data_IF_522619493423
#
_entry.id   IF_522619493423
#
_cell.length_a   1.000
_cell.length_b   1.000
_cell.length_c   1.000
_cell.angle_alpha   90.00
_cell.angle_beta   90.00
_cell.angle_gamma   90.00
#
_symmetry.space_group_name_H-M   'P 1'
#
loop_
_entity.id
_entity.type
_entity.pdbx_description
1 polymer ?
#
# COMPACT_ATOMS: atom_id res chain seq x y z
N UNK A 1 4.65 7.25 1.04
CA UNK A 1 3.68 7.21 1.59
C UNK A 1 2.83 8.30 2.08
N UNK A 2 3.16 8.54 3.66
CA UNK A 2 2.64 9.89 3.86
C UNK A 2 2.40 11.34 3.39
N UNK A 3 3.72 11.34 2.62
CA UNK A 3 3.78 12.70 1.92
C UNK A 3 2.43 12.71 0.79
N UNK A 4 1.97 11.61 0.25
CA UNK A 4 1.32 10.95 -1.15
C UNK A 4 -0.41 11.43 -0.20
N UNK A 5 -0.46 11.31 0.94
CA UNK A 5 -1.66 11.00 1.41
C UNK A 5 -1.82 12.99 2.22
N UNK A 6 -1.40 13.90 1.65
CA UNK A 6 -1.79 15.01 2.51
C UNK A 6 -3.19 15.56 2.25
N UNK A 7 -3.76 15.63 3.46
CA UNK A 7 -4.86 16.74 3.05
C UNK A 7 -5.08 17.66 2.37
N UNK A 8 -4.43 18.33 1.36
CA UNK A 8 -4.57 19.20 0.71
C UNK A 8 -5.83 19.08 -0.12
N UNK A 9 -6.66 20.24 0.30
CA UNK A 9 -7.97 20.13 -0.45
C UNK A 9 -8.37 20.63 -1.95
N UNK A 10 -6.53 21.65 -1.97
CA UNK A 10 -7.03 22.46 -3.52
C UNK A 10 -6.82 21.60 -4.47
N UNK A 11 -7.15 20.86 -5.59
CA UNK A 11 -6.42 20.61 -6.85
C UNK A 11 -5.49 20.74 -7.30
N UNK A 12 -4.83 22.12 -7.37
CA UNK A 12 -4.01 22.60 -7.93
C UNK A 12 -2.62 22.76 -7.22
N UNK A 13 -2.95 23.49 -6.05
CA UNK A 13 -2.01 23.19 -4.93
C UNK A 13 -1.55 21.96 -4.46
N UNK A 14 -2.62 20.67 -4.63
CA UNK A 14 -2.49 19.34 -4.57
C UNK A 14 -1.29 18.97 -5.88
N UNK A 15 -0.99 18.74 -6.66
CA UNK A 15 -0.74 19.57 -7.93
C UNK A 15 0.61 19.96 -8.36
N UNK A 16 0.91 21.06 -7.49
CA UNK A 16 2.26 21.47 -7.19
C UNK A 16 2.87 21.09 -6.30
N UNK A 17 2.39 20.40 -5.31
CA UNK A 17 3.20 19.98 -4.10
C UNK A 17 3.49 18.57 -4.56
N UNK A 18 3.08 17.61 -5.21
CA UNK A 18 3.81 16.72 -5.95
C UNK A 18 4.70 17.15 -7.03
N UNK A 19 4.37 17.81 -7.85
CA UNK A 19 5.86 18.15 -8.72
C UNK A 19 6.74 18.47 -7.90
N UNK A 20 6.51 19.21 -6.95
CA UNK A 20 8.07 19.96 -6.25
C UNK A 20 8.23 18.99 -5.59
N UNK A 21 7.55 17.55 -4.87
CA UNK A 21 8.14 16.74 -4.32
C UNK A 21 8.90 15.72 -5.20
N UNK A 22 8.22 15.41 -6.35
CA UNK A 22 9.35 14.78 -7.74
C UNK A 22 10.68 15.45 -8.12
N UNK A 23 10.53 17.08 -8.32
CA UNK A 23 11.70 17.25 -8.60
C UNK A 23 12.32 17.55 -7.38
N UNK A 24 12.67 17.48 -5.92
CA UNK A 24 13.45 16.80 -4.84
C UNK A 24 14.11 15.73 -5.17
N UNK A 25 12.89 14.62 -5.18
CA UNK A 25 13.53 13.46 -5.21
C UNK A 25 14.68 12.89 -6.75
N UNK A 26 13.96 13.89 -7.92
CA UNK A 26 14.84 13.26 -8.88
C UNK A 26 15.95 14.21 -9.18
N UNK A 27 15.95 15.17 -8.12
CA UNK A 27 17.66 15.65 -8.41
C UNK A 27 18.77 14.91 -7.89
N UNK A 28 17.80 14.56 -6.38
CA UNK A 28 18.89 13.52 -5.55
C UNK A 28 19.20 12.35 -6.08
N UNK A 29 18.48 11.95 -6.89
CA UNK A 29 18.90 10.35 -7.65
C UNK A 29 19.39 10.77 -8.96
N UNK A 30 19.20 11.89 -9.54
CA UNK A 30 20.04 12.30 -10.57
C UNK A 30 21.43 12.86 -10.00
N UNK A 31 21.71 13.17 -9.00
CA UNK A 31 23.14 13.29 -8.61
C UNK A 31 24.01 11.85 -8.21
N UNK A 32 22.59 10.90 -7.29
CA UNK A 32 23.67 9.40 -7.48
C UNK A 32 23.71 8.67 -8.61
N UNK A 33 23.15 8.73 -9.31
CA UNK A 33 23.04 8.53 -11.16
C UNK A 33 24.52 9.01 -11.87
N UNK A 34 24.78 10.58 -11.49
CA UNK A 34 25.54 11.09 -12.46
C UNK A 34 27.27 10.34 -11.53
N UNK A 35 27.17 10.31 -10.22
CA UNK A 35 28.04 10.51 -9.46
C UNK A 35 28.61 8.82 -9.82
N UNK A 36 28.11 7.63 -9.69
CA UNK A 36 27.80 6.39 -10.35
C UNK A 36 28.45 6.33 -12.01
N UNK A 37 27.95 6.91 -12.58
CA UNK A 37 28.74 7.29 -14.08
C UNK A 37 29.88 7.36 -14.22
N UNK A 38 30.35 8.63 -13.58
CA UNK A 38 31.71 8.91 -13.30
C UNK A 38 32.75 7.74 -12.80
N UNK A 39 32.02 7.06 -11.26
CA UNK A 39 32.66 6.21 -10.51
C UNK A 39 32.74 4.70 -12.02
N UNK A 40 32.21 4.90 -12.81
CA UNK A 40 32.06 3.70 -13.92
C UNK A 40 31.39 2.22 -13.19
N UNK A 41 30.62 2.55 -12.47
CA UNK A 41 29.79 1.52 -11.79
C UNK A 41 28.49 1.41 -12.55
N UNK A 42 28.36 0.82 -13.39
CA UNK A 42 27.62 0.12 -14.56
C UNK A 42 26.20 -0.66 -13.88
N UNK A 43 26.35 -1.05 -12.79
CA UNK A 43 25.27 -1.58 -12.29
C UNK A 43 24.57 -0.75 -10.83
N UNK A 44 25.24 0.37 -10.36
CA UNK A 44 24.60 0.89 -9.64
C UNK A 44 24.04 2.25 -10.37
N UNK A 45 24.48 2.43 -11.62
CA UNK A 45 23.99 3.63 -12.23
C UNK A 45 22.76 2.81 -13.05
N UNK A 46 22.78 1.02 -13.30
CA UNK A 46 21.56 0.92 -13.92
C UNK A 46 20.42 1.05 -12.47
N UNK A 47 20.77 0.65 -11.23
CA UNK A 47 19.46 1.09 -9.99
C UNK A 47 19.23 2.19 -10.33
N UNK A 48 19.88 3.30 -10.26
CA UNK A 48 19.39 4.55 -9.52
C UNK A 48 18.49 5.24 -10.77
N UNK A 49 18.95 4.67 -11.92
CA UNK A 49 18.28 5.10 -13.57
C UNK A 49 16.62 4.11 -13.01
N UNK A 50 16.29 2.97 -12.61
CA UNK A 50 15.24 2.43 -12.49
C UNK A 50 14.62 3.27 -11.52
N UNK A 51 15.47 3.41 -10.32
CA UNK A 51 14.72 4.53 -9.33
C UNK A 51 14.18 5.68 -9.71
N UNK A 52 14.40 6.43 -11.11
CA UNK A 52 14.26 7.39 -11.61
C UNK A 52 13.04 7.46 -12.72
N UNK A 53 12.65 6.24 -13.19
CA UNK A 53 11.85 5.97 -13.83
C UNK A 53 10.75 5.67 -12.67
N UNK A 54 10.91 4.76 -11.62
CA UNK A 54 10.02 4.78 -10.99
C UNK A 54 9.29 5.82 -10.68
N UNK A 55 10.22 6.43 -9.49
CA UNK A 55 9.32 8.04 -8.89
C UNK A 55 8.63 8.78 -9.99
N UNK A 56 9.16 9.11 -11.99
CA UNK A 56 8.36 9.17 -12.61
C UNK A 56 6.62 8.50 -12.55
N UNK A 57 6.88 7.36 -12.71
CA UNK A 57 5.61 6.75 -12.75
C UNK A 57 4.44 6.96 -11.95
N UNK A 58 5.42 6.56 -10.67
CA UNK A 58 4.58 7.24 -9.59
C UNK A 58 3.53 8.49 -9.66
N UNK A 59 4.75 9.54 -9.84
CA UNK A 59 3.92 10.73 -9.92
C UNK A 59 2.99 11.15 -10.74
N UNK A 60 3.13 10.48 -11.67
CA UNK A 60 2.08 10.42 -13.19
C UNK A 60 1.05 10.02 -12.89
N UNK A 61 0.52 8.44 -12.04
CA UNK A 61 -0.08 7.77 -11.34
C UNK A 61 -1.06 8.85 -10.34
N UNK A 62 0.04 9.22 -9.11
CA UNK A 62 -1.02 10.19 -8.58
C UNK A 62 -1.54 11.36 -9.03
N UNK A 63 -0.36 11.70 -9.84
CA UNK A 63 -1.38 13.06 -10.76
C UNK A 63 -2.81 12.64 -11.58
N UNK A 64 -2.72 11.91 -12.19
CA UNK A 64 -3.78 11.48 -12.14
C UNK A 64 -4.79 10.71 -11.51
N UNK A 65 -4.89 10.03 -10.80
CA UNK A 65 -5.41 9.78 -9.64
C UNK A 65 -6.29 10.76 -8.88
N UNK A 66 -5.40 12.03 -8.61
CA UNK A 66 -5.62 12.71 -7.61
C UNK A 66 -5.89 14.02 -8.32
N UNK A 67 -5.11 14.70 -9.10
CA UNK A 67 -5.45 15.87 -9.84
C UNK A 67 -7.02 16.51 -10.90
N UNK A 68 -6.46 14.84 -11.90
CA UNK A 68 -7.18 15.20 -12.89
C UNK A 68 -8.65 14.23 -12.56
N UNK A 69 -8.60 13.08 -11.17
CA UNK A 69 -9.65 12.14 -11.39
C UNK A 69 -10.19 12.68 -10.08
N UNK A 70 -9.89 13.48 -9.21
CA UNK A 70 -10.24 13.41 -7.65
C UNK A 70 -10.16 12.25 -6.90
N UNK A 71 -9.91 11.06 -7.66
CA UNK A 71 -9.67 10.05 -6.52
C UNK A 71 -9.33 10.34 -5.16
N UNK A 72 -9.92 9.76 -4.10
CA UNK A 72 -9.75 9.80 -2.59
C UNK A 72 -8.89 8.71 -2.22
N UNK A 73 -8.12 8.83 -1.50
CA UNK A 73 -7.33 7.62 -0.56
C UNK A 73 -8.50 6.70 -0.29
N UNK A 74 -8.67 5.15 0.15
CA UNK A 74 -9.48 4.60 0.39
C UNK A 74 -9.55 4.22 1.65
N UNK A 75 -7.62 4.24 2.61
CA UNK A 75 -6.94 4.30 3.60
C UNK A 75 -6.64 6.01 4.24
N UNK A 76 -8.00 6.38 5.05
CA UNK A 76 -7.26 7.57 6.07
C UNK A 76 -6.68 7.08 6.78
N UNK A 77 -5.64 7.88 6.56
CA UNK A 77 -4.33 7.79 8.17
C UNK A 77 -5.19 8.37 9.22
N UNK A 78 -5.70 7.92 10.09
CA UNK A 78 -5.59 8.57 11.54
C UNK A 78 -4.70 8.34 12.71
N UNK A 79 -4.37 9.61 12.91
CA UNK A 79 -3.50 10.32 13.83
C UNK A 79 -3.22 9.34 14.80
N UNK A 80 -4.20 8.46 15.57
CA UNK A 80 -4.10 7.44 16.40
C UNK A 80 -2.90 6.29 15.98
N UNK A 81 -3.63 5.70 14.48
CA UNK A 81 -3.20 4.78 13.83
C UNK A 81 -1.32 5.34 14.24
N UNK A 82 -1.27 6.49 13.46
CA UNK A 82 0.21 7.47 13.14
C UNK A 82 1.03 7.18 14.18
N UNK A 83 0.76 7.17 15.54
CA UNK A 83 1.36 7.67 16.40
C UNK A 83 1.86 5.91 17.14
N UNK A 84 0.72 4.86 16.44
CA UNK A 84 0.69 3.74 17.40
C UNK A 84 1.76 3.16 16.50
N UNK A 85 2.08 3.85 15.02
CA UNK A 85 2.79 3.25 14.37
C UNK A 85 4.54 3.82 14.64
N UNK A 86 4.44 5.33 14.91
CA UNK A 86 5.98 5.39 15.48
C UNK A 86 6.36 4.95 16.35
N UNK A 87 5.53 4.39 17.61
CA UNK A 87 6.23 3.68 18.92
C UNK A 87 6.67 2.51 18.29
N UNK A 88 5.66 1.43 17.73
CA UNK A 88 6.24 0.89 16.81
C UNK A 88 7.76 0.88 15.76
N UNK A 89 7.79 1.82 15.49
CA UNK A 89 9.03 2.05 14.02
C UNK A 89 10.30 2.30 15.39
N UNK A 90 10.00 3.18 16.51
CA UNK A 90 11.00 3.51 17.82
C UNK A 90 11.28 1.79 18.15
N UNK A 91 10.74 0.84 18.21
CA UNK A 91 11.24 -0.43 18.68
C UNK A 91 11.92 -0.98 17.87
N UNK A 92 11.44 -0.96 16.51
CA UNK A 92 12.35 -1.52 15.50
C UNK A 92 13.53 -1.00 15.10
N UNK A 93 13.61 0.82 14.87
CA UNK A 93 15.24 1.18 15.41
C UNK A 93 15.85 1.25 16.05
N UNK A 94 15.27 0.89 17.49
CA UNK A 94 16.13 0.36 18.65
C UNK A 94 16.83 -0.78 18.30
N UNK A 95 15.95 -1.91 18.09
CA UNK A 95 16.66 -3.23 17.95
C UNK A 95 17.66 -3.27 16.53
N UNK A 96 17.95 -2.10 15.62
CA UNK A 96 18.25 -2.02 14.25
C UNK A 96 19.46 -1.42 14.63
N UNK A 97 19.62 -0.19 15.11
CA UNK A 97 21.04 0.90 15.52
C UNK A 97 22.01 0.23 15.90
N UNK A 98 21.94 -1.08 17.33
CA UNK A 98 23.43 -1.49 17.58
C UNK A 98 23.76 -2.06 15.96
N UNK A 99 22.94 -2.63 15.15
CA UNK A 99 23.43 -3.79 13.74
C UNK A 99 24.08 -2.91 12.95
N UNK A 100 23.19 -1.23 13.03
CA UNK A 100 23.72 -0.15 12.06
C UNK A 100 25.06 0.83 12.05
N UNK A 101 25.70 1.07 13.39
CA UNK A 101 26.44 1.36 13.74
C UNK A 101 27.78 1.78 12.84
N UNK A 102 28.24 0.38 12.20
CA UNK A 102 29.24 0.12 11.01
C UNK A 102 28.71 1.41 10.38
N UNK A 103 29.66 2.40 9.72
CA UNK A 103 29.27 3.55 9.00
C UNK A 103 29.30 3.09 7.61
N UNK A 104 29.80 1.69 7.27
CA UNK A 104 30.21 1.59 6.00
C UNK A 104 28.89 0.59 5.39
N UNK A 105 27.48 0.46 6.24
CA UNK A 105 26.30 -0.35 5.62
C UNK A 105 25.50 0.87 5.52
N UNK A 106 25.61 2.03 6.00
CA UNK A 106 24.29 3.05 6.55
C UNK A 106 23.17 3.40 5.32
N UNK A 107 23.43 3.13 3.56
CA UNK A 107 23.01 3.42 2.96
C UNK A 107 21.94 2.32 2.32
N UNK A 108 22.60 1.12 2.28
CA UNK A 108 22.01 -0.47 1.66
C UNK A 108 20.19 -0.25 2.85
N UNK A 109 20.61 0.00 4.31
CA UNK A 109 20.07 0.02 4.84
C UNK A 109 18.47 0.70 5.55
N UNK A 110 18.73 1.87 4.89
CA UNK A 110 17.71 2.79 5.40
C UNK A 110 16.54 2.28 4.31
N UNK A 111 16.40 1.91 2.78
CA UNK A 111 15.13 1.76 1.96
C UNK A 111 14.41 0.31 2.78
N UNK A 112 15.38 -0.35 3.44
CA UNK A 112 15.21 -1.45 3.61
C UNK A 112 14.02 -1.51 5.04
N UNK A 113 14.44 -0.51 6.00
CA UNK A 113 13.64 -0.26 6.90
C UNK A 113 12.48 0.44 6.89
N UNK A 114 12.39 1.53 5.90
CA UNK A 114 11.56 2.29 4.64
C UNK A 114 9.94 1.15 4.92
N UNK A 115 10.90 0.56 3.50
CA UNK A 115 9.50 -0.72 3.77
C UNK A 115 9.42 -2.04 4.33
N UNK A 116 9.84 -2.34 5.54
CA UNK A 116 9.74 -2.74 6.77
C UNK A 116 8.28 -2.14 7.49
N UNK A 117 8.61 -0.86 7.81
CA UNK A 117 7.64 -0.26 8.21
C UNK A 117 6.44 0.47 7.18
N UNK A 118 6.49 0.27 5.67
CA UNK A 118 5.36 0.50 4.78
C UNK A 118 4.52 -0.91 5.06
N UNK A 119 5.37 -2.19 5.07
CA UNK A 119 4.86 -3.56 5.23
C UNK A 119 3.68 -3.04 6.36
N UNK A 120 4.23 -3.53 7.80
CA UNK A 120 3.72 -3.05 9.10
C UNK A 120 2.21 -1.94 9.19
N UNK A 121 2.52 -1.23 8.50
CA UNK A 121 0.93 -0.23 7.93
C UNK A 121 -0.13 -0.93 7.32
N UNK A 122 0.65 -1.32 6.05
CA UNK A 122 -0.35 -1.97 4.87
C UNK A 122 -0.75 -3.65 5.72
N UNK A 123 -0.09 -4.14 6.59
CA UNK A 123 -0.19 -5.15 7.28
C UNK A 123 -1.40 -5.44 7.86
N UNK A 124 -1.52 -3.89 9.25
CA UNK A 124 -2.78 -3.96 9.48
C UNK A 124 -4.26 -3.42 8.65
N UNK A 125 -3.66 -2.68 7.66
CA UNK A 125 -4.87 -2.00 6.37
C UNK A 125 -5.43 -3.90 5.83
N UNK A 126 -4.85 -4.76 5.93
CA UNK A 126 -5.37 -5.84 5.24
C UNK A 126 -6.24 -6.18 5.11
N UNK A 127 -6.95 -6.08 6.29
CA UNK A 127 -8.67 -6.78 6.23
C UNK A 127 -9.55 -5.38 5.34
N UNK A 128 -9.11 -5.04 4.98
CA UNK A 128 -9.93 -4.01 4.37
C UNK A 128 -9.62 -3.97 2.39
N UNK A 129 -8.70 -4.37 2.30
CA UNK A 129 -8.70 -4.78 0.65
C UNK A 129 -9.55 -5.92 0.53
N UNK A 130 -9.99 -5.90 -0.95
CA UNK A 130 -10.52 -7.40 -1.28
C UNK A 130 -10.10 -7.52 -2.63
N UNK A 131 -9.63 -6.81 -3.37
CA UNK A 131 -9.07 -7.22 -4.47
C UNK A 131 -7.77 -8.47 -4.73
N UNK A 132 -7.83 -9.36 -5.11
CA UNK A 132 -7.02 -10.45 -5.19
C UNK A 132 -5.11 -9.78 -5.80
N UNK A 133 -5.66 -9.11 -6.59
CA UNK A 133 -4.21 -8.25 -6.75
C UNK A 133 -3.86 -7.38 -6.16
N UNK A 134 -4.25 -6.59 -5.19
CA UNK A 134 -3.94 -5.77 -4.25
C UNK A 134 -3.01 -7.01 -3.44
N UNK A 135 -3.98 -7.66 -2.87
CA UNK A 135 -3.20 -9.22 -1.69
C UNK A 135 -2.46 -9.41 -2.43
N UNK A 136 -1.96 -9.82 -3.27
CA UNK A 136 -0.93 -10.57 -3.96
C UNK A 136 0.13 -9.59 -4.18
N UNK A 137 -0.20 -8.48 -4.75
CA UNK A 137 0.85 -7.52 -4.47
C UNK A 137 1.78 -7.61 -3.39
N UNK A 138 0.88 -7.06 -1.79
CA UNK A 138 1.02 -6.87 -0.96
C UNK A 138 2.10 -8.53 -0.47
N UNK A 139 1.53 -9.66 -0.71
CA UNK A 139 2.62 -10.91 -0.38
C UNK A 139 3.62 -10.52 -0.83
N UNK A 140 3.53 -10.57 -2.01
CA UNK A 140 4.79 -10.37 -3.02
C UNK A 140 5.50 -9.07 -2.55
N UNK A 141 5.28 -8.18 -2.02
CA UNK A 141 5.79 -6.85 -1.55
C UNK A 141 6.35 -7.59 0.04
N UNK A 142 5.41 -8.46 0.47
CA UNK A 142 6.48 -8.78 1.87
C UNK A 142 7.49 -9.72 1.86
N UNK A 143 7.22 -10.65 0.75
CA UNK A 143 8.38 -11.53 0.33
C UNK A 143 9.74 -10.60 -0.37
N UNK A 144 9.38 -10.40 -0.85
CA UNK A 144 11.18 -9.56 -1.34
C UNK A 144 11.33 -8.47 -0.55
N UNK A 145 10.88 -7.77 0.36
CA UNK A 145 11.32 -6.75 1.48
C UNK A 145 11.81 -8.11 2.38
N UNK A 146 11.42 -8.98 2.95
CA UNK A 146 11.67 -10.18 3.16
C UNK A 146 12.80 -10.95 3.26
N UNK A 147 12.90 -10.87 1.64
CA UNK A 147 14.04 -11.12 1.02
C UNK A 147 15.64 -10.32 0.89
N UNK A 148 15.34 -9.05 0.82
CA UNK A 148 16.33 -7.97 0.62
C UNK A 148 16.92 -7.60 1.99
N UNK A 149 15.98 -7.94 3.30
CA UNK A 149 16.59 -8.38 4.73
C UNK A 149 17.55 -9.25 4.83
N UNK A 150 17.33 -10.39 4.73
CA UNK A 150 17.47 -12.06 4.53
C UNK A 150 18.95 -11.39 3.53
N UNK A 151 18.69 -11.32 2.30
CA UNK A 151 20.52 -11.00 1.83
C UNK A 151 21.21 -10.14 2.50
N UNK A 152 20.45 -9.38 2.93
CA UNK A 152 21.49 -8.19 3.66
C UNK A 152 22.05 -8.27 5.22
N UNK A 153 21.50 -8.91 5.46
CA UNK A 153 21.63 -10.26 7.02
C UNK A 153 23.24 -11.12 6.43
N UNK A 154 23.14 -11.97 5.36
CA UNK A 154 23.90 -13.12 4.86
C UNK A 154 25.10 -11.93 4.53
N UNK A 155 24.70 -10.78 3.87
CA UNK A 155 26.01 -9.90 3.10
C UNK A 155 26.72 -9.69 4.62
N UNK A 156 26.43 -8.97 5.66
CA UNK A 156 26.76 -8.65 6.75
C UNK A 156 27.59 -9.76 7.69
N UNK A 157 27.09 -10.92 7.93
CA UNK A 157 27.80 -11.87 8.01
C UNK A 157 28.87 -12.42 7.46
N UNK A 158 28.97 -12.82 6.05
CA UNK A 158 29.75 -13.27 5.40
C UNK A 158 30.52 -12.27 4.40
N UNK A 159 30.51 -10.80 4.27
CA UNK A 159 31.13 -10.40 3.64
C UNK A 159 31.40 -10.29 1.95
N UNK A 160 30.08 -11.29 1.42
CA UNK A 160 29.99 -11.61 -0.25
C UNK A 160 29.46 -10.62 -0.67
N UNK A 161 29.90 -9.86 -1.33
CA UNK A 161 29.26 -9.03 -2.19
C UNK A 161 28.55 -9.27 -3.54
N UNK A 162 28.02 -10.50 -3.69
CA UNK A 162 26.47 -11.12 -3.99
C UNK A 162 25.61 -11.12 -3.51
N UNK A 163 25.83 -11.15 -2.14
CA UNK A 163 24.38 -11.05 -1.03
C UNK A 163 24.03 -9.55 -1.22
N UNK A 164 25.33 -8.19 -1.65
CA UNK A 164 24.82 -7.20 -1.60
C UNK A 164 24.04 -6.63 -2.45
N UNK A 165 24.48 -7.60 -3.90
CA UNK A 165 24.01 -7.06 -5.03
C UNK A 165 22.63 -7.90 -5.10
N UNK A 166 22.04 -8.59 -4.41
CA UNK A 166 20.61 -9.36 -4.20
C UNK A 166 20.13 -9.23 -3.64
N UNK A 167 20.20 -8.05 -2.50
CA UNK A 167 19.44 -7.21 -1.74
C UNK A 167 19.25 -6.16 -2.51
N UNK A 168 19.92 -5.32 -3.33
CA UNK A 168 19.24 -4.23 -4.06
C UNK A 168 18.61 -4.51 -4.90
N UNK A 169 18.49 -5.76 -5.66
CA UNK A 169 17.59 -6.07 -6.73
C UNK A 169 16.14 -6.46 -6.16
N UNK A 170 16.29 -6.83 -4.90
CA UNK A 170 15.13 -7.36 -3.94
C UNK A 170 14.56 -5.95 -3.32
N UNK A 171 15.27 -4.74 -3.56
CA UNK A 171 14.70 -3.49 -2.74
C UNK A 171 14.24 -2.81 -3.86
N UNK A 172 15.08 -2.87 -5.34
CA UNK A 172 14.05 -1.94 -6.65
C UNK A 172 12.70 -2.71 -6.97
N UNK A 173 12.57 -4.51 -6.79
CA UNK A 173 11.43 -4.88 -6.70
C UNK A 173 10.95 -4.52 -5.43
N UNK A 174 10.78 -4.24 -4.85
CA UNK A 174 9.65 -3.64 -3.27
C UNK A 174 9.35 -2.76 -3.80
N UNK A 175 9.95 -1.57 -4.41
CA UNK A 175 10.10 -0.16 -4.57
C UNK A 175 8.47 -0.25 -5.45
N UNK A 176 8.86 -1.04 -6.83
CA UNK A 176 7.78 -1.53 -7.31
C UNK A 176 6.58 -1.86 -7.11
N UNK A 177 6.38 -2.97 -6.16
CA UNK A 177 5.46 -3.84 -5.86
C UNK A 177 5.15 -2.42 -4.63
N UNK A 178 5.63 -1.80 -3.81
CA UNK A 178 5.16 -0.42 -3.03
C UNK A 178 4.60 0.28 -3.75
N UNK A 179 5.22 0.81 -4.89
CA UNK A 179 4.21 2.17 -6.10
C UNK A 179 3.24 1.51 -6.55
N UNK A 180 3.15 -0.16 -6.81
CA UNK A 180 2.18 -0.58 -7.33
C UNK A 180 1.02 -0.74 -6.45
N UNK A 181 0.80 -1.06 -5.16
CA UNK A 181 -0.26 -1.16 -3.83
C UNK A 181 -0.37 0.31 -3.78
N UNK A 182 0.20 1.58 -3.59
CA UNK A 182 0.33 2.95 -3.59
C UNK A 182 -0.57 3.55 -4.80
N UNK A 183 -0.76 3.07 -5.77
CA UNK A 183 -1.50 3.39 -6.80
C UNK A 183 -2.91 2.83 -6.59
N UNK A 184 -2.76 1.53 -6.90
CA UNK A 184 -4.05 0.30 -6.65
C UNK A 184 -5.05 1.21 -5.72
N UNK A 185 -4.65 1.85 -4.61
CA UNK A 185 -4.92 2.21 -2.93
C UNK A 185 -6.35 3.62 -3.30
N UNK A 186 -6.18 3.87 -4.74
CA UNK A 186 -6.96 5.05 -5.13
C UNK A 186 -8.13 4.33 -5.96
N UNK A 187 -7.76 2.91 -6.48
CA UNK A 187 -9.44 2.44 -7.27
C UNK A 187 -10.27 1.93 -6.19
N UNK A 188 -11.59 2.37 -6.69
CA UNK A 188 -12.62 1.89 -5.77
C UNK A 188 -12.54 0.68 -5.72
N UNK A 189 -12.50 -0.02 -6.83
CA UNK A 189 -12.53 -1.77 -6.95
C UNK A 189 -11.65 -2.68 -6.04
N UNK A 190 -11.16 -2.08 -5.61
CA UNK A 190 -9.90 -3.16 -4.73
C UNK A 190 -10.13 -2.98 -2.79
N UNK A 191 -11.30 -2.78 -2.14
CA UNK A 191 -11.53 -1.79 -0.99
C UNK A 191 -13.27 -2.52 -1.07
N UNK A 192 -12.96 -3.10 0.10
CA UNK A 192 -14.44 -3.18 1.03
C UNK A 192 -14.95 -1.72 1.27
N UNK A 193 -16.16 -1.09 0.45
CA UNK A 193 -16.24 -0.06 0.64
C UNK A 193 -18.04 -0.28 1.42
N UNK A 194 -17.70 -0.22 2.44
CA UNK A 194 -18.79 -0.55 3.59
C UNK A 194 -20.37 0.07 3.06
N UNK A 195 -20.53 1.40 2.17
CA UNK A 195 -21.22 2.25 2.04
C UNK A 195 -21.90 1.71 0.67
N UNK A 196 -21.32 0.96 -0.43
CA UNK A 196 -21.67 0.11 -1.67
C UNK A 196 -22.34 -1.42 -1.06
N UNK A 197 -21.76 -1.89 -0.17
CA UNK A 197 -22.24 -3.03 0.31
C UNK A 197 -23.37 -2.83 1.12
N UNK A 198 -23.72 -2.08 2.06
CA UNK A 198 -25.15 -1.01 2.77
C UNK A 198 -26.08 -0.88 1.17
N UNK A 199 -25.85 0.11 0.45
CA UNK A 199 -26.73 0.04 -0.78
C UNK A 199 -26.81 -0.84 -1.26
N UNK A 200 -26.00 -2.16 -1.64
CA UNK A 200 -26.51 -2.85 -2.13
C UNK A 200 -27.68 -3.92 -1.48
N UNK A 201 -27.04 -4.08 -0.20
CA UNK A 201 -28.38 -5.08 0.77
C UNK A 201 -29.06 -4.33 1.20
N UNK A 202 -29.62 -3.08 1.08
CA UNK A 202 -30.92 -2.06 0.97
C UNK A 202 -31.55 -2.23 -0.15
N UNK A 203 -31.07 -2.37 -1.41
CA UNK A 203 -31.51 -2.50 -3.07
C UNK A 203 -32.25 -4.42 -2.62
N UNK A 204 -31.32 -4.89 -2.28
CA UNK A 204 -31.74 -6.75 -2.24
C UNK A 204 -32.87 -6.50 -0.85
N UNK A 205 -32.89 -6.12 -0.11
CA UNK A 205 -34.39 -6.11 0.67
C UNK A 205 -35.12 -5.21 -0.15
N UNK A 206 -34.79 -4.07 -0.33
CA UNK A 206 -36.48 -3.54 -1.12
C UNK A 206 -36.72 -4.65 -1.88
N UNK A 207 -36.25 -5.17 -2.99
CA UNK A 207 -36.41 -6.07 -3.64
C UNK A 207 -37.40 -7.20 -3.78
N UNK A 208 -36.60 -7.73 -2.44
CA UNK A 208 -36.94 -8.82 -1.77
C UNK A 208 -38.67 -8.76 -0.99
N UNK A 209 -39.12 -7.36 -0.63
CA UNK A 209 -40.24 -6.95 0.22
C UNK A 209 -41.09 -6.66 -0.97
N UNK A 210 -40.68 -6.14 -2.05
CA UNK A 210 -41.79 -6.41 -3.44
C UNK A 210 -42.25 -7.10 -4.16
N UNK A 211 -41.07 -8.09 -3.89
CA UNK A 211 -41.78 -9.45 -4.05
C UNK A 211 -42.41 -10.15 -3.62
N UNK A 212 -42.49 -9.97 -2.39
CA UNK A 212 -43.56 -11.09 -1.40
C UNK A 212 -45.09 -9.65 -1.50
N UNK A 213 -44.97 -8.43 -1.11
CA UNK A 213 -45.93 -7.68 -1.43
C UNK A 213 -47.32 -8.18 -2.91
N UNK A 214 -46.02 -8.51 -4.05
CA UNK A 214 -46.91 -9.57 -5.48
C UNK A 214 -47.20 -10.35 -5.34
N UNK A 215 -46.40 -11.46 -4.53
CA UNK A 215 -47.18 -12.70 -4.02
C UNK A 215 -48.63 -13.11 -3.22
N UNK A 216 -48.41 -11.54 -2.57
CA UNK A 216 -49.81 -11.68 -1.69
C UNK A 216 -51.07 -10.92 -2.27
N UNK A 217 -51.53 -11.51 -3.85
CA UNK A 217 -53.01 -11.70 -3.81
C UNK A 217 -53.84 -12.31 -2.86
N UNK A 218 -55.13 -12.09 -2.80
CA UNK A 218 -55.34 -12.68 -1.37
C UNK A 218 -56.45 -14.11 -2.50
N UNK A 219 -55.67 -15.22 -2.13
CA UNK A 219 -56.60 -16.50 -1.87
C UNK A 219 -57.09 -16.23 -0.67
N UNK A 220 -58.75 -16.17 -0.42
CA UNK A 220 -59.77 -16.51 0.76
C UNK A 220 -59.03 -17.73 0.80
N UNK A 221 -58.93 -18.29 1.89
CA UNK A 221 -59.09 -19.46 2.84
C UNK A 221 -58.25 -19.37 3.47
N UNK A 222 -58.58 -18.93 5.23
CA UNK A 222 -57.83 -20.12 6.54
C UNK A 222 -56.69 -21.30 6.67
N UNK A 223 -56.13 -20.87 7.67
CA UNK A 223 -55.99 -21.82 8.39
C UNK A 223 -54.42 -21.50 9.03
N UNK A 224 -54.32 -21.37 10.08
CA UNK A 224 -53.41 -21.67 11.54
C UNK A 224 -51.65 -21.46 11.11
N UNK A 225 -51.18 -20.47 12.15
CA UNK A 225 -49.97 -20.54 12.37
C UNK A 225 -49.16 -21.25 12.46
N UNK A 226 -47.90 -20.28 11.85
CA UNK A 226 -46.39 -20.98 12.31
C UNK A 226 -45.10 -19.28 11.61
N UNK A 227 -45.20 -18.62 12.32
CA UNK A 227 -44.06 -17.57 12.48
C UNK A 227 -43.77 -17.69 13.33
N UNK A 228 -42.42 -18.34 13.78
CA UNK A 228 -41.06 -18.32 14.63
C UNK A 228 -40.04 -19.27 14.17
N UNK A 229 -39.01 -19.84 13.64
CA UNK A 229 -37.84 -19.94 13.26
C UNK A 229 -37.40 -19.72 11.81
N UNK A 230 -36.42 -18.90 11.20
CA UNK A 230 -35.99 -18.69 10.38
C UNK A 230 -34.80 -17.23 10.30
N UNK A 231 -35.18 -16.92 11.96
CA UNK A 231 -34.20 -15.60 11.82
C UNK A 231 -32.52 -15.49 12.54
N UNK A 232 -32.50 -17.25 12.85
CA UNK A 232 -31.42 -17.12 13.69
C UNK A 232 -30.21 -17.60 13.05
N UNK A 233 -29.62 -17.68 11.65
CA UNK A 233 -28.75 -18.54 11.01
C UNK A 233 -27.82 -17.46 10.20
N UNK A 234 -28.10 -15.95 10.02
CA UNK A 234 -27.17 -14.98 8.87
C UNK A 234 -25.69 -14.27 10.30
N UNK A 235 -25.47 -14.79 11.13
CA UNK A 235 -24.62 -13.69 12.16
C UNK A 235 -23.26 -15.16 12.30
N UNK A 236 -22.72 -16.03 11.23
CA UNK A 236 -21.24 -16.38 11.14
C UNK A 236 -20.92 -16.55 9.88
N UNK A 237 -19.99 -15.28 9.84
CA UNK A 237 -19.08 -15.46 8.58
C UNK A 237 -18.13 -14.35 8.42
#
# INVERSE_FOLDING_TARGET
>A
YLQYCAPIRSRYALGIYHILLWIITEIANLGYLIFYIQERDTFRSIIYFSFLILHSYLTVGLLYCRVLNDFKSNIIVENKHLFHFISRLEVILTIYIPIYMKIEYTSLTRNTIAYFLLFDFFSDSYHRFQGVWIKSALYLFVATVTAAVATEWFYFNNNDHIYEAASLVAEVISAFLCNTIIILQFFPFHFKTQHIQHIFREAIISMKNQHNNKTQEPDDSSSTNMSMIYEENLYRY
#
